data_IF_581041039923
#
_entry.id   IF_581041039923
#
_cell.length_a   1.000
_cell.length_b   1.000
_cell.length_c   1.000
_cell.angle_alpha   90.00
_cell.angle_beta   90.00
_cell.angle_gamma   90.00
#
_symmetry.space_group_name_H-M   'P 1'
#
loop_
_entity.id
_entity.type
_entity.pdbx_description
1 polymer ?
#
# COMPACT_ATOMS: atom_id res chain seq x y z
N UNK A 1 -5.21 -7.79 -9.75
CA UNK A 1 -5.14 -7.68 -11.11
C UNK A 1 -6.38 -7.10 -12.06
N UNK A 2 -5.61 -6.98 -12.99
CA UNK A 2 -7.41 -6.17 -14.10
C UNK A 2 -6.71 -7.19 -15.18
N UNK A 3 -8.32 -7.84 -16.33
CA UNK A 3 -8.16 -8.88 -17.04
C UNK A 3 -7.20 -10.16 -17.01
N UNK A 4 -6.80 -11.10 -15.44
CA UNK A 4 -5.97 -11.22 -15.50
C UNK A 4 -3.95 -11.01 -15.53
N UNK A 5 -3.64 -9.66 -15.62
CA UNK A 5 -2.70 -9.15 -15.89
C UNK A 5 -2.59 -8.24 -14.71
N UNK A 6 -1.11 -8.38 -14.08
CA UNK A 6 -0.62 -7.54 -12.72
C UNK A 6 -1.05 -5.47 -13.51
N UNK A 7 -1.84 -5.10 -12.37
CA UNK A 7 -2.08 -3.82 -12.64
C UNK A 7 -0.71 -2.81 -12.89
N UNK A 8 0.44 -3.05 -12.15
CA UNK A 8 1.58 -2.61 -12.89
C UNK A 8 1.84 -2.19 -14.17
N UNK A 9 1.09 -3.34 -15.47
CA UNK A 9 1.14 -2.88 -16.72
C UNK A 9 0.48 -1.81 -17.57
N UNK A 10 -0.24 -1.24 -16.86
CA UNK A 10 -0.86 0.14 -16.69
C UNK A 10 -0.51 1.24 -16.44
N UNK A 11 0.79 1.11 -15.95
CA UNK A 11 1.81 2.71 -15.79
C UNK A 11 2.71 2.34 -15.88
N UNK A 12 3.54 3.56 -15.81
CA UNK A 12 4.76 4.02 -15.83
C UNK A 12 5.45 3.22 -15.10
N UNK A 13 5.20 3.57 -13.68
CA UNK A 13 5.42 2.90 -12.54
C UNK A 13 4.69 2.29 -11.78
N UNK A 14 5.42 1.21 -10.57
CA UNK A 14 4.07 0.94 -10.05
C UNK A 14 4.80 0.96 -8.44
N UNK A 15 4.21 1.10 -6.78
CA UNK A 15 4.17 0.68 -5.43
C UNK A 15 3.95 -0.42 -5.22
N UNK A 16 4.36 -1.20 -4.23
CA UNK A 16 3.95 -2.28 -3.53
C UNK A 16 4.84 -1.75 -2.34
N UNK A 17 3.87 -1.75 -1.19
CA UNK A 17 3.94 -1.75 0.22
C UNK A 17 4.65 -3.24 1.15
N UNK A 18 5.57 -3.46 1.84
CA UNK A 18 5.43 -4.51 2.28
C UNK A 18 5.60 -3.97 3.82
N UNK A 19 4.37 -3.11 4.29
CA UNK A 19 4.29 -2.66 5.80
C UNK A 19 3.46 -4.15 6.36
N UNK A 20 3.84 -3.63 7.90
CA UNK A 20 3.14 -4.57 8.37
C UNK A 20 1.45 -5.63 8.65
N UNK A 21 0.96 -4.59 8.06
CA UNK A 21 -0.47 -4.85 7.92
C UNK A 21 -0.98 -5.46 6.56
N UNK A 22 -0.03 -5.53 5.67
CA UNK A 22 0.01 -5.54 4.27
C UNK A 22 -0.43 -7.24 3.51
N UNK A 23 -0.67 -7.59 2.63
CA UNK A 23 -1.00 -8.98 2.78
C UNK A 23 0.24 -9.97 2.78
N UNK A 24 1.42 -9.42 2.00
CA UNK A 24 3.31 -9.53 2.15
C UNK A 24 3.12 -8.37 2.72
N UNK A 25 4.57 -9.16 3.86
CA UNK A 25 5.11 -8.01 4.26
C UNK A 25 6.55 -8.14 4.66
N UNK A 26 7.88 -7.24 4.87
CA UNK A 26 8.79 -7.24 5.62
C UNK A 26 9.26 -7.24 6.34
N UNK A 27 8.98 -8.09 7.80
CA UNK A 27 8.66 -8.25 8.99
C UNK A 27 8.47 -6.67 9.60
N UNK A 28 7.96 -5.72 9.00
CA UNK A 28 7.00 -4.61 10.00
C UNK A 28 7.03 -3.42 8.54
N UNK A 29 8.58 -3.42 7.65
CA UNK A 29 9.08 -2.36 6.97
C UNK A 29 9.00 -3.01 5.49
N UNK A 30 8.89 -1.68 4.75
CA UNK A 30 9.62 -2.42 3.18
C UNK A 30 8.88 -2.02 2.14
N UNK A 31 9.50 -1.67 1.07
CA UNK A 31 8.52 -1.98 -0.03
C UNK A 31 9.10 -1.76 -1.73
N UNK A 32 8.03 -2.43 -3.00
CA UNK A 32 8.84 -2.25 -4.01
C UNK A 32 8.28 -1.00 -4.93
N UNK A 33 9.51 -0.61 -5.85
CA UNK A 33 9.01 0.60 -6.55
C UNK A 33 9.54 -0.74 -8.28
N UNK A 34 8.82 -0.72 -8.95
CA UNK A 34 8.79 -0.75 -10.39
C UNK A 34 8.77 -0.22 -11.37
N UNK A 35 9.42 0.14 -12.89
CA UNK A 35 9.56 1.39 -13.46
C UNK A 35 10.22 0.65 -14.47
N UNK A 36 9.49 1.07 -15.65
CA UNK A 36 9.73 0.87 -17.16
C UNK A 36 10.71 1.27 -17.69
N UNK A 37 11.02 3.12 -17.42
CA UNK A 37 12.09 3.41 -17.97
C UNK A 37 13.28 3.67 -17.04
N UNK A 38 14.59 3.20 -17.94
CA UNK A 38 15.89 2.68 -16.99
C UNK A 38 16.70 4.02 -16.77
N UNK A 39 15.94 5.26 -17.60
CA UNK A 39 16.58 6.47 -16.89
C UNK A 39 15.49 6.94 -15.56
N UNK A 40 14.80 6.55 -15.24
CA UNK A 40 13.81 6.87 -14.42
C UNK A 40 14.19 5.66 -13.30
N UNK A 41 14.54 4.42 -13.34
CA UNK A 41 15.48 3.39 -12.71
C UNK A 41 16.73 3.84 -12.01
N UNK A 42 17.14 4.32 -12.84
CA UNK A 42 18.80 4.75 -12.40
C UNK A 42 18.84 5.89 -10.86
N UNK A 43 17.19 7.06 -11.59
CA UNK A 43 17.22 8.21 -10.95
C UNK A 43 16.70 7.67 -9.50
N UNK A 44 16.15 6.67 -9.61
CA UNK A 44 15.11 6.09 -8.47
C UNK A 44 16.13 5.33 -7.23
N UNK A 45 17.28 5.11 -7.83
CA UNK A 45 18.67 4.05 -7.45
C UNK A 45 19.08 4.93 -6.46
N UNK A 46 19.52 6.13 -7.41
CA UNK A 46 20.39 7.31 -6.45
C UNK A 46 19.88 7.94 -5.40
N UNK A 47 18.41 8.13 -5.81
CA UNK A 47 17.77 9.15 -4.25
C UNK A 47 17.38 7.61 -3.22
N UNK A 48 17.34 6.57 -3.43
CA UNK A 48 17.41 5.91 -2.83
C UNK A 48 18.81 5.83 -1.64
N UNK A 49 19.86 5.95 -2.29
CA UNK A 49 21.12 5.78 -1.69
C UNK A 49 21.72 6.61 -1.65
N UNK A 50 21.30 7.75 -1.13
CA UNK A 50 21.82 9.18 -0.60
C UNK A 50 22.55 9.84 -1.71
N UNK A 51 22.05 9.44 -3.04
CA UNK A 51 22.52 10.14 -3.94
C UNK A 51 23.75 9.27 -4.91
N UNK A 52 24.50 8.29 -3.94
CA UNK A 52 25.59 7.83 -4.74
C UNK A 52 25.70 7.24 -5.86
N UNK A 53 26.59 7.35 -6.47
CA UNK A 53 27.08 6.98 -7.78
C UNK A 53 27.03 5.44 -7.59
N UNK A 54 28.05 5.21 -6.25
CA UNK A 54 28.12 3.26 -6.18
C UNK A 54 26.65 2.69 -6.38
N UNK A 55 25.47 3.48 -6.11
CA UNK A 55 24.19 2.52 -6.40
C UNK A 55 23.76 2.20 -7.72
N UNK A 56 24.35 2.72 -8.76
CA UNK A 56 24.73 2.27 -10.13
C UNK A 56 25.40 1.13 -10.63
N UNK A 57 26.56 0.91 -9.85
CA UNK A 57 27.75 0.23 -9.76
C UNK A 57 27.26 -1.01 -10.71
N UNK A 58 27.75 -1.81 -11.33
CA UNK A 58 28.44 -3.34 -11.32
C UNK A 58 29.50 -3.62 -11.49
N UNK A 59 29.90 -5.14 -11.60
CA UNK A 59 31.14 -5.77 -11.07
C UNK A 59 32.68 -5.32 -12.17
N UNK A 60 31.95 -4.41 -13.28
CA UNK A 60 33.33 -3.82 -14.43
C UNK A 60 32.93 -2.23 -13.32
N UNK A 61 32.82 -1.46 -12.73
CA UNK A 61 32.78 -0.12 -12.20
C UNK A 61 33.72 -0.55 -10.63
N UNK A 62 33.23 -1.63 -10.48
CA UNK A 62 33.55 -1.94 -8.71
C UNK A 62 35.44 -2.67 -9.20
N UNK A 63 36.05 -2.55 -10.43
CA UNK A 63 36.97 -3.23 -10.35
C UNK A 63 37.78 -2.00 -9.58
N UNK A 64 39.01 -2.33 -9.47
CA UNK A 64 39.78 -1.64 -8.71
C UNK A 64 40.46 -0.21 -9.23
N UNK A 65 40.94 -0.68 -10.51
CA UNK A 65 41.37 0.19 -11.87
C UNK A 65 40.82 1.26 -11.77
N UNK A 66 39.17 0.78 -12.14
CA UNK A 66 37.74 2.13 -12.10
C UNK A 66 37.33 2.70 -10.84
N UNK A 67 37.62 1.77 -9.91
CA UNK A 67 37.00 3.11 -8.72
C UNK A 67 37.70 4.15 -8.05
N UNK A 68 39.46 4.16 -8.21
CA UNK A 68 40.13 4.76 -8.37
C UNK A 68 40.38 5.60 -9.35
N UNK A 69 39.96 5.85 -10.14
CA UNK A 69 40.25 6.24 -11.21
C UNK A 69 39.04 7.53 -11.54
N UNK A 70 38.79 8.00 -10.61
CA UNK A 70 37.75 9.71 -9.92
C UNK A 70 38.99 11.02 -9.60
N UNK A 71 38.49 11.93 -10.53
CA UNK A 71 38.87 13.17 -10.14
C UNK A 71 37.74 14.18 -10.25
N UNK A 72 38.07 14.74 -8.55
CA UNK A 72 37.07 16.02 -8.10
C UNK A 72 38.14 16.82 -7.79
N UNK A 73 37.98 17.99 -9.00
CA UNK A 73 38.83 19.03 -8.69
C UNK A 73 40.26 19.06 -8.47
N UNK A 74 40.94 18.19 -9.53
CA UNK A 74 42.20 17.45 -8.89
C UNK A 74 42.64 17.10 -7.51
N UNK A 75 41.41 16.81 -7.22
CA UNK A 75 41.52 15.31 -6.26
C UNK A 75 41.64 14.21 -6.71
N UNK A 76 42.18 13.31 -6.81
CA UNK A 76 42.09 12.11 -6.54
C UNK A 76 41.00 11.36 -5.62
N UNK A 77 40.21 10.22 -5.93
CA UNK A 77 38.58 10.26 -5.13
C UNK A 77 38.33 8.77 -5.68
N UNK A 78 37.66 8.11 -4.23
CA UNK A 78 37.05 7.12 -4.75
C UNK A 78 35.75 7.23 -4.99
N UNK A 79 35.36 6.63 -5.93
CA UNK A 79 34.17 6.53 -6.93
C UNK A 79 32.88 5.94 -6.00
N UNK A 80 33.29 5.62 -5.09
CA UNK A 80 32.13 4.76 -4.14
C UNK A 80 31.58 6.07 -3.37
N UNK A 81 32.44 6.73 -2.85
CA UNK A 81 32.00 7.54 -2.29
C UNK A 81 31.58 9.50 -2.88
N UNK A 82 31.25 8.95 -3.87
CA UNK A 82 30.88 10.85 -5.35
C UNK A 82 29.13 10.56 -4.81
N UNK A 83 29.11 11.63 -4.61
CA UNK A 83 27.63 11.69 -4.44
C UNK A 83 27.14 12.91 -5.93
N UNK A 84 26.44 12.46 -6.64
CA UNK A 84 25.35 12.83 -8.11
C UNK A 84 24.46 13.74 -7.55
N UNK A 85 23.89 13.58 -6.93
CA UNK A 85 22.66 14.47 -6.07
C UNK A 85 22.18 14.31 -4.42
N UNK A 86 21.36 14.88 -4.12
CA UNK A 86 20.82 14.71 -2.90
C UNK A 86 20.07 14.08 -2.48
N UNK A 87 19.93 12.43 -1.90
CA UNK A 87 19.40 11.51 -1.80
C UNK A 87 18.84 11.34 -0.20
N UNK A 88 18.46 10.30 -0.19
CA UNK A 88 17.68 9.77 0.49
C UNK A 88 18.16 8.30 1.23
N UNK A 89 18.21 7.86 2.65
CA UNK A 89 18.59 6.90 3.18
C UNK A 89 17.16 6.10 2.83
N UNK A 90 16.47 5.33 1.79
CA UNK A 90 15.45 4.59 1.55
C UNK A 90 16.13 3.08 1.48
N UNK A 91 17.31 2.43 1.70
CA UNK A 91 17.38 1.03 1.97
C UNK A 91 17.26 0.30 2.36
N UNK A 92 16.28 -0.54 2.09
CA UNK A 92 16.18 -2.11 2.69
C UNK A 92 17.33 -3.20 3.20
N UNK A 93 16.56 -3.54 4.38
CA UNK A 93 17.68 -4.49 5.11
C UNK A 93 16.91 -5.49 4.95
N UNK A 94 17.97 -6.96 4.73
CA UNK A 94 18.07 -8.28 4.20
C UNK A 94 16.93 -9.02 5.12
N UNK A 95 16.86 -8.94 6.47
CA UNK A 95 16.29 -9.18 7.24
C UNK A 95 15.14 -9.68 7.10
N UNK A 96 14.53 -8.56 6.67
CA UNK A 96 12.91 -8.12 6.40
C UNK A 96 12.77 -8.65 4.81
N UNK A 97 14.14 -8.75 3.99
CA UNK A 97 13.77 -9.55 2.39
C UNK A 97 13.81 -10.77 2.69
N UNK A 98 14.30 -11.37 3.30
CA UNK A 98 14.37 -12.86 3.79
C UNK A 98 13.17 -13.35 4.32
N UNK A 99 12.33 -12.50 4.90
CA UNK A 99 11.24 -12.47 6.06
C UNK A 99 9.91 -12.59 4.71
N UNK A 100 10.11 -11.60 3.85
CA UNK A 100 9.28 -11.37 3.01
C UNK A 100 9.40 -12.13 1.57
N UNK A 101 10.45 -13.01 1.14
CA UNK A 101 10.51 -14.47 0.30
C UNK A 101 9.57 -14.99 1.26
N UNK A 102 9.90 -15.86 2.28
CA UNK A 102 8.60 -16.52 3.10
C UNK A 102 7.19 -16.17 2.77
N UNK A 103 7.20 -15.33 3.47
CA UNK A 103 5.48 -14.46 2.55
C UNK A 103 5.12 -14.80 1.30
N UNK A 104 5.92 -14.17 0.28
CA UNK A 104 5.87 -14.29 -1.00
C UNK A 104 5.49 -15.98 -1.25
N UNK A 105 5.82 -17.04 -1.24
CA UNK A 105 5.92 -18.30 -0.89
C UNK A 105 4.47 -18.77 -0.63
N UNK A 106 3.39 -17.74 0.61
CA UNK A 106 2.06 -18.29 0.57
C UNK A 106 1.28 -17.34 0.15
N UNK A 107 1.74 -16.57 -0.65
CA UNK A 107 0.92 -15.47 -1.33
C UNK A 107 -0.36 -16.05 -2.05
N UNK A 108 -0.28 -16.99 -2.83
CA UNK A 108 -1.33 -17.22 -3.70
C UNK A 108 -2.67 -17.99 -1.99
N UNK A 109 -2.31 -19.12 -1.72
CA UNK A 109 -2.94 -19.19 -0.79
C UNK A 109 -3.74 -18.04 -0.10
N UNK A 110 -2.69 -17.30 0.57
CA UNK A 110 -3.03 -15.72 1.67
C UNK A 110 -4.33 -14.96 0.51
N UNK A 111 -4.14 -14.83 -0.52
CA UNK A 111 -5.16 -14.59 -1.48
C UNK A 111 -6.51 -15.56 -1.67
N UNK A 112 -6.14 -16.41 -2.24
CA UNK A 112 -7.90 -17.12 -1.89
C UNK A 112 -8.51 -17.22 -0.87
N UNK A 113 -7.51 -17.08 0.33
CA UNK A 113 -8.56 -17.42 1.33
C UNK A 113 -9.08 -16.00 1.83
N UNK A 114 -8.05 -14.71 1.68
CA UNK A 114 -8.57 -13.48 1.85
C UNK A 114 -10.70 -13.07 0.63
N UNK A 115 -10.22 -14.21 -0.51
CA UNK A 115 -11.27 -13.63 -1.63
C UNK A 115 -12.58 -14.58 -0.94
N UNK A 116 -12.45 -16.23 -0.58
CA UNK A 116 -12.84 -16.43 0.11
C UNK A 116 -13.88 -16.20 1.22
N UNK A 117 -13.12 -14.86 1.93
CA UNK A 117 -13.34 -14.70 3.69
C UNK A 117 -14.38 -13.42 2.87
N UNK A 118 -13.74 -12.79 1.62
CA UNK A 118 -14.81 -11.66 1.28
C UNK A 118 -16.35 -11.55 0.87
N UNK A 119 -16.25 -12.81 0.20
CA UNK A 119 -17.75 -13.74 -0.64
C UNK A 119 -18.49 -13.55 0.82
N UNK A 120 -17.62 -14.54 1.58
CA UNK A 120 -18.90 -14.59 2.89
C UNK A 120 -19.09 -13.34 3.78
N UNK A 121 -18.44 -12.09 4.16
CA UNK A 121 -18.83 -11.38 4.33
C UNK A 121 -19.83 -10.49 3.48
N UNK A 122 -19.60 -10.74 2.16
CA UNK A 122 -20.57 -9.89 1.21
C UNK A 122 -21.95 -10.87 1.07
N UNK A 123 -21.74 -12.01 1.08
CA UNK A 123 -23.07 -13.11 1.56
C UNK A 123 -24.01 -12.58 2.90
N UNK A 124 -23.09 -12.07 3.51
CA UNK A 124 -23.86 -12.08 5.65
C UNK A 124 -24.42 -10.43 4.93
N UNK A 125 -23.66 -9.56 4.80
CA UNK A 125 -24.42 -8.19 4.53
C UNK A 125 -25.50 -7.82 3.26
N UNK A 126 -25.32 -8.63 2.44
CA UNK A 126 -26.59 -8.79 1.91
C UNK A 126 -27.93 -8.55 2.04
N UNK A 127 -27.99 -9.41 3.46
CA UNK A 127 -29.07 -10.10 4.38
C UNK A 127 -29.42 -8.39 5.11
N UNK A 128 -28.70 -7.87 4.77
CA UNK A 128 -28.86 -6.30 5.87
C UNK A 128 -28.33 -4.74 4.63
N UNK A 129 -29.00 -5.04 3.58
CA UNK A 129 -28.97 -4.22 2.31
C UNK A 129 -29.52 -2.96 2.34
N UNK A 130 -30.63 -3.29 3.50
CA UNK A 130 -31.64 -1.73 3.83
C UNK A 130 -30.57 -0.64 4.38
N UNK A 131 -29.64 -1.65 5.33
CA UNK A 131 -28.60 -0.72 6.15
C UNK A 131 -27.43 -0.60 5.50
N UNK A 132 -26.80 -1.42 4.81
CA UNK A 132 -25.63 -1.34 4.43
C UNK A 132 -25.46 -1.46 2.89
N UNK A 133 -24.06 -0.94 2.59
CA UNK A 133 -23.40 -0.80 0.67
C UNK A 133 -22.26 -2.13 0.69
N UNK A 134 -22.56 -3.08 0.27
CA UNK A 134 -21.06 -4.12 0.17
C UNK A 134 -20.35 -3.05 -0.73
N UNK A 135 -18.70 -3.23 -0.91
CA UNK A 135 -18.34 -3.19 -2.16
C UNK A 135 -17.95 -3.63 -3.02
N UNK A 136 -18.13 -3.08 -4.42
CA UNK A 136 -18.06 -3.69 -5.40
C UNK A 136 -16.43 -3.74 -6.10
N UNK A 137 -16.50 -4.93 -6.90
CA UNK A 137 -15.30 -5.14 -7.46
C UNK A 137 -15.44 -4.60 -9.13
N UNK A 138 -14.41 -3.88 -9.51
CA UNK A 138 -14.36 -3.29 -10.88
C UNK A 138 -14.86 -4.71 -12.07
N UNK A 139 -15.04 -4.64 -12.75
CA UNK A 139 -15.25 -5.92 -13.77
C UNK A 139 -13.89 -5.76 -14.85
N UNK A 140 -13.59 -7.28 -14.41
CA UNK A 140 -12.27 -7.72 -14.86
C UNK A 140 -10.99 -7.36 -14.17
N UNK A 141 -11.14 -6.51 -12.44
CA UNK A 141 -10.62 -7.26 -11.51
C UNK A 141 -10.47 -8.41 -11.07
N UNK A 142 -9.48 -8.60 -9.94
CA UNK A 142 -9.11 -9.58 -9.39
C UNK A 142 -8.65 -9.00 -8.34
N UNK A 143 -8.89 -8.54 -6.99
CA UNK A 143 -8.68 -7.84 -5.47
C UNK A 143 -8.61 -8.69 -4.76
N UNK A 144 -7.08 -8.59 -4.29
CA UNK A 144 -6.71 -9.41 -3.00
C UNK A 144 -7.21 -8.41 -1.42
N UNK A 145 -7.77 -8.11 -1.70
CA UNK A 145 -8.81 -7.56 -0.39
C UNK A 145 -7.94 -7.15 0.69
N UNK A 146 -7.39 -6.37 1.21
CA UNK A 146 -6.71 -5.84 2.56
C UNK A 146 -7.80 -5.78 3.50
N UNK A 147 -9.01 -5.03 3.71
CA UNK A 147 -9.86 -5.30 4.52
C UNK A 147 -11.45 -5.33 3.70
N UNK A 148 -12.41 -5.50 4.59
CA UNK A 148 -13.60 -5.48 4.06
C UNK A 148 -14.22 -4.03 4.48
N UNK A 149 -14.65 -3.41 3.33
CA UNK A 149 -14.45 -2.08 3.28
C UNK A 149 -16.44 -2.35 3.09
N UNK A 150 -17.11 -1.83 4.00
CA UNK A 150 -18.38 -0.92 4.08
C UNK A 150 -19.27 0.35 4.24
N UNK A 151 -20.17 0.74 3.50
CA UNK A 151 -21.07 1.87 3.89
C UNK A 151 -22.27 1.85 4.57
N UNK A 152 -22.15 2.28 5.48
CA UNK A 152 -23.20 2.72 5.89
C UNK A 152 -24.27 3.83 5.54
N UNK A 153 -25.72 3.09 5.12
CA UNK A 153 -26.92 3.91 4.52
C UNK A 153 -27.35 5.02 5.07
N UNK A 154 -28.46 5.48 4.95
CA UNK A 154 -28.59 7.17 5.52
C UNK A 154 -30.14 6.33 5.81
N UNK A 155 -30.56 5.12 5.44
CA UNK A 155 -31.42 4.48 5.88
C UNK A 155 -31.14 3.88 7.25
N UNK A 156 -30.12 3.68 7.84
CA UNK A 156 -29.73 3.18 9.48
C UNK A 156 -30.61 3.88 10.25
N UNK A 157 -30.37 3.30 11.37
CA UNK A 157 -31.50 3.33 12.29
C UNK A 157 -30.12 4.07 13.66
N UNK A 158 -28.82 3.47 13.28
CA UNK A 158 -27.49 3.89 13.75
C UNK A 158 -26.66 4.66 12.69
N UNK A 159 -25.60 5.32 13.67
CA UNK A 159 -24.69 6.12 13.15
C UNK A 159 -23.30 5.12 13.38
N UNK A 160 -21.88 5.48 11.86
CA UNK A 160 -21.50 5.07 11.89
C UNK A 160 -20.23 4.42 13.42
N UNK A 161 -20.41 5.80 14.18
CA UNK A 161 -19.71 6.03 15.65
C UNK A 161 -20.24 4.76 16.67
N UNK A 162 -21.61 4.55 16.06
CA UNK A 162 -22.61 3.48 17.34
C UNK A 162 -22.19 2.13 16.95
N UNK A 163 -22.22 2.09 15.60
CA UNK A 163 -21.86 0.10 14.51
C UNK A 163 -20.46 0.32 15.46
N UNK A 164 -18.89 1.33 15.21
CA UNK A 164 -17.62 0.73 15.88
C UNK A 164 -17.96 0.68 17.39
N UNK A 165 -18.36 1.49 18.08
CA UNK A 165 -18.37 1.31 19.52
C UNK A 165 -18.88 -0.13 19.66
N UNK A 166 -20.22 -0.45 18.80
CA UNK A 166 -20.04 -1.90 19.32
C UNK A 166 -19.54 -3.10 18.69
N UNK A 167 -18.96 -2.83 17.72
CA UNK A 167 -18.26 -3.60 17.07
C UNK A 167 -16.90 -3.83 18.21
N UNK A 168 -16.13 -2.82 18.64
CA UNK A 168 -14.94 -2.67 19.16
C UNK A 168 -15.09 -2.92 20.61
N UNK A 169 -16.61 -2.66 21.21
CA UNK A 169 -16.83 -3.36 22.37
C UNK A 169 -17.17 -4.93 22.73
N UNK A 170 -17.14 -5.82 21.77
CA UNK A 170 -17.18 -7.29 21.12
C UNK A 170 -15.56 -7.42 21.04
N UNK A 171 -14.52 -7.53 21.16
CA UNK A 171 -13.38 -7.62 20.36
C UNK A 171 -13.21 -7.71 19.07
N UNK A 172 -13.97 -6.88 17.88
CA UNK A 172 -14.31 -6.54 16.72
C UNK A 172 -13.18 -5.66 16.15
N UNK A 173 -11.95 -5.58 15.52
CA UNK A 173 -11.69 -4.30 15.47
C UNK A 173 -11.73 -3.68 14.32
N UNK A 174 -12.46 -2.44 14.22
CA UNK A 174 -12.35 -1.41 13.41
C UNK A 174 -11.68 -0.39 12.70
N UNK A 175 -11.58 0.22 11.44
CA UNK A 175 -11.12 0.93 11.24
C UNK A 175 -12.08 2.00 10.05
N UNK A 176 -11.74 3.12 9.84
CA UNK A 176 -11.85 4.08 9.23
C UNK A 176 -11.84 3.90 7.74
N UNK A 177 -12.09 4.48 6.43
CA UNK A 177 -11.78 3.86 5.20
C UNK A 177 -10.77 4.95 4.89
N UNK A 178 -9.19 4.45 5.67
CA UNK A 178 -7.75 5.38 5.31
C UNK A 178 -8.48 7.04 5.62
N UNK A 179 -7.88 8.14 5.23
CA UNK A 179 -8.42 9.16 5.50
C UNK A 179 -9.91 9.44 5.03
N UNK A 180 -10.81 9.11 4.66
CA UNK A 180 -11.81 9.71 3.88
C UNK A 180 -11.51 10.45 2.78
N UNK A 181 -12.10 12.17 3.09
CA UNK A 181 -12.04 13.14 2.49
C UNK A 181 -10.56 14.10 2.51
N UNK A 182 -9.53 14.07 2.31
CA UNK A 182 -7.99 14.07 2.20
C UNK A 182 -8.56 15.37 2.61
N UNK A 183 -8.67 16.69 1.59
CA UNK A 183 -9.23 17.86 1.77
C UNK A 183 -10.06 18.57 3.43
N UNK A 184 -10.54 17.22 3.93
CA UNK A 184 -10.60 18.18 5.24
C UNK A 184 -9.61 17.55 6.51
N UNK A 185 -8.53 16.87 6.71
CA UNK A 185 -7.37 16.75 6.87
C UNK A 185 -6.93 17.84 7.55
N UNK A 186 -6.41 18.30 8.71
CA UNK A 186 -5.80 19.34 9.11
C UNK A 186 -4.28 19.91 8.44
N UNK A 187 -3.80 18.92 7.95
CA UNK A 187 -2.73 18.62 6.80
C UNK A 187 -3.09 19.42 5.47
N UNK A 188 -4.31 19.47 5.25
CA UNK A 188 -4.20 20.23 4.05
C UNK A 188 -4.60 21.63 3.72
N UNK A 189 -4.62 21.91 5.59
CA UNK A 189 -5.14 23.54 5.29
C UNK A 189 -4.21 24.77 4.53
N UNK A 190 -3.00 24.20 4.94
CA UNK A 190 -1.59 25.43 4.59
C UNK A 190 -0.75 24.91 3.09
N UNK A 191 -1.58 23.36 2.50
CA UNK A 191 -1.42 23.62 1.21
C UNK A 191 -1.65 23.73 0.13
N UNK A 192 -1.01 24.33 -0.78
CA UNK A 192 -1.47 24.73 -2.06
C UNK A 192 -2.43 23.10 -2.79
N UNK A 193 -3.40 23.51 -3.23
CA UNK A 193 -4.09 22.54 -4.06
C UNK A 193 -5.47 22.70 -4.88
N UNK A 194 -5.73 21.95 -5.86
CA UNK A 194 -6.46 22.05 -6.65
C UNK A 194 -7.80 21.55 -6.63
N UNK A 195 -8.93 21.72 -6.17
CA UNK A 195 -10.42 21.71 -5.69
C UNK A 195 -10.92 22.08 -6.55
N UNK A 196 -12.36 20.90 -6.77
CA UNK A 196 -13.35 21.45 -7.64
C UNK A 196 -14.52 21.91 -6.96
N UNK A 197 -15.24 22.85 -8.43
CA UNK A 197 -15.74 23.41 -7.13
C UNK A 197 -17.46 22.98 -6.47
N UNK A 198 -17.39 22.10 -6.38
CA UNK A 198 -18.85 21.11 -6.63
C UNK A 198 -18.36 20.27 -5.07
N UNK A 199 -17.07 20.06 -4.87
CA UNK A 199 -16.25 19.53 -3.86
C UNK A 199 -16.41 18.25 -3.97
N UNK A 200 -16.32 17.24 -2.84
CA UNK A 200 -15.95 16.09 -3.43
C UNK A 200 -16.90 14.77 -2.49
N UNK A 201 -18.39 15.00 -2.79
CA UNK A 201 -19.44 14.69 -1.85
C UNK A 201 -19.57 13.25 -1.47
N UNK A 202 -19.00 12.23 -2.56
CA UNK A 202 -18.53 10.57 -2.40
C UNK A 202 -17.70 10.56 -1.49
N UNK A 203 -16.16 11.50 -1.29
CA UNK A 203 -15.27 11.14 -0.25
C UNK A 203 -16.32 11.91 1.10
N UNK A 204 -16.78 12.69 0.97
CA UNK A 204 -17.35 12.99 2.61
C UNK A 204 -18.25 11.95 3.29
N UNK A 205 -19.06 11.04 1.94
CA UNK A 205 -19.82 9.89 2.84
C UNK A 205 -19.04 8.86 2.83
N UNK A 206 -17.98 8.27 2.30
CA UNK A 206 -17.02 7.50 2.70
C UNK A 206 -15.98 7.89 4.18
N UNK A 207 -16.08 9.19 4.28
CA UNK A 207 -15.18 10.10 5.36
C UNK A 207 -16.51 9.91 6.38
N UNK A 208 -17.70 9.92 6.43
CA UNK A 208 -18.89 10.02 7.51
C UNK A 208 -19.66 8.36 7.79
N UNK A 209 -19.45 7.43 6.59
CA UNK A 209 -20.47 6.11 6.86
C UNK A 209 -19.52 5.20 6.40
N UNK A 210 -18.13 5.58 6.19
CA UNK A 210 -17.43 4.08 5.33
C UNK A 210 -16.59 3.51 6.96
N UNK A 211 -17.15 2.03 7.09
CA UNK A 211 -15.94 1.73 8.15
C UNK A 211 -15.15 0.19 7.35
N UNK A 212 -14.49 -0.16 7.46
CA UNK A 212 -13.07 -1.07 7.67
C UNK A 212 -13.48 -2.10 8.35
N UNK A 213 -13.72 -3.34 7.72
CA UNK A 213 -13.83 -4.69 9.21
C UNK A 213 -13.11 -5.50 8.84
N UNK A 214 -12.77 -6.33 9.93
CA UNK A 214 -11.52 -7.42 9.64
C UNK A 214 -11.44 -8.60 8.38
N UNK A 215 -10.61 -8.54 7.59
CA UNK A 215 -10.72 -9.41 6.74
C UNK A 215 -8.89 -10.01 6.38
N UNK A 216 -8.66 -10.86 7.01
CA UNK A 216 -7.45 -11.38 6.33
C UNK A 216 -7.47 -13.22 6.23
N UNK A 217 -6.61 -13.58 5.57
CA UNK A 217 -6.16 -15.05 5.45
C UNK A 217 -6.02 -16.07 6.90
N UNK A 218 -5.91 -15.81 8.24
CA UNK A 218 -6.01 -16.23 9.14
C UNK A 218 -7.16 -16.17 9.87
N UNK A 219 -8.27 -15.35 9.47
CA UNK A 219 -9.75 -15.72 10.08
C UNK A 219 -10.05 -16.93 10.02
N UNK A 220 -10.68 -17.20 11.47
CA UNK A 220 -11.23 -18.85 11.74
C UNK A 220 -12.55 -18.98 11.92
N UNK A 221 -13.48 -20.02 11.70
CA UNK A 221 -15.10 -19.63 12.10
C UNK A 221 -15.37 -19.42 12.96
N UNK A 222 -14.62 -19.59 14.26
CA UNK A 222 -15.30 -19.27 15.64
C UNK A 222 -15.10 -17.24 15.61
N UNK A 223 -14.21 -16.88 14.93
CA UNK A 223 -14.18 -15.52 14.07
C UNK A 223 -15.55 -15.04 13.78
N UNK A 224 -15.93 -15.29 12.84
CA UNK A 224 -17.06 -15.20 11.76
C UNK A 224 -18.41 -15.15 12.53
N UNK A 225 -18.31 -15.95 13.65
CA UNK A 225 -19.63 -16.78 14.45
C UNK A 225 -19.82 -15.63 15.46
N UNK A 226 -18.94 -14.77 15.68
CA UNK A 226 -19.25 -13.68 16.78
C UNK A 226 -20.01 -12.50 15.96
#
# INVERSE_FOLDING_TARGET
>A
TINGQGSGLYSDMSITSFYGSHIINCAGNGGALAINDENVMERAKLLRSWGRSSSLFNEKSEAIENRFNVNLDSIDYDAKFVFETVGYNLEGNEIGASFGLVQLKKLDQNIASRQANFDRQCKFFDNYSEYFSNPQETHGSNTAWLAFPILIKESAPFTRKEFQIFLESRNIQTRVVFTGNILRQPMCQNISKKVLKEGYPNADRVMGRGVLLPLHHGMTESMFSR
#
